data_IF_138765635240
#
_entry.id   IF_138765635240
#
_cell.length_a   1.000
_cell.length_b   1.000
_cell.length_c   1.000
_cell.angle_alpha   90.00
_cell.angle_beta   90.00
_cell.angle_gamma   90.00
#
_symmetry.space_group_name_H-M   'P 1'
#
loop_
_entity.id
_entity.type
_entity.pdbx_description
1 polymer ?
#
# COMPACT_ATOMS: atom_id res chain seq x y z
N UNK A 1 10.33 -8.19 -5.35
CA UNK A 1 10.65 -7.15 -3.75
C UNK A 1 10.46 -8.46 -2.73
N UNK A 2 10.82 -10.12 -2.96
CA UNK A 2 10.44 -10.75 -2.06
C UNK A 2 9.00 -11.05 -1.12
N UNK A 3 7.98 -10.70 -1.77
CA UNK A 3 6.88 -10.34 -0.94
C UNK A 3 6.33 -9.46 -0.68
N UNK A 4 7.17 -8.24 -0.49
CA UNK A 4 7.23 -7.20 -0.08
C UNK A 4 7.66 -6.35 -1.10
N UNK A 5 8.09 -4.94 -0.25
CA UNK A 5 8.23 -4.29 -1.02
C UNK A 5 9.69 -3.45 -0.97
N UNK A 6 10.10 -2.71 -2.27
CA UNK A 6 11.74 -2.49 -2.06
C UNK A 6 12.25 -1.63 -0.69
N UNK A 7 13.17 -2.05 -0.26
CA UNK A 7 14.15 -1.45 1.32
C UNK A 7 13.70 0.10 1.16
N UNK A 8 14.18 0.91 -0.14
CA UNK A 8 13.82 2.25 0.08
C UNK A 8 12.35 2.96 0.64
N UNK A 9 11.21 1.97 0.35
CA UNK A 9 10.26 2.46 1.41
C UNK A 9 10.32 2.25 2.21
N UNK A 10 11.08 1.17 3.09
CA UNK A 10 11.13 1.31 4.32
C UNK A 10 11.80 1.88 4.88
N UNK A 11 13.15 2.29 4.32
CA UNK A 11 13.79 4.15 4.63
C UNK A 11 12.91 5.19 4.84
N UNK A 12 11.89 5.28 4.08
CA UNK A 12 10.65 6.33 3.55
C UNK A 12 9.96 6.05 4.73
N UNK A 13 9.46 4.98 5.15
CA UNK A 13 8.78 4.85 6.48
C UNK A 13 9.68 5.30 7.14
N UNK A 14 10.16 4.84 7.83
CA UNK A 14 11.00 4.92 8.97
C UNK A 14 11.60 6.71 9.55
N UNK A 15 11.92 7.15 8.00
CA UNK A 15 12.10 8.73 8.17
C UNK A 15 10.91 9.36 8.70
N UNK A 16 9.48 9.06 8.02
CA UNK A 16 8.32 10.02 8.51
C UNK A 16 7.67 9.31 9.83
N UNK A 17 8.23 8.10 10.08
CA UNK A 17 7.36 7.48 11.31
C UNK A 17 8.35 8.23 12.72
N UNK A 18 7.36 9.34 12.95
CA UNK A 18 7.93 10.40 14.25
C UNK A 18 7.04 10.50 15.20
N UNK A 19 7.52 9.91 16.44
CA UNK A 19 6.00 10.28 17.46
C UNK A 19 5.95 11.62 17.91
N UNK A 20 4.65 12.10 17.65
CA UNK A 20 4.28 13.31 17.95
C UNK A 20 4.42 14.08 16.42
N UNK A 21 4.63 13.57 15.39
CA UNK A 21 4.19 14.43 13.93
C UNK A 21 3.45 13.68 13.29
N UNK A 22 3.51 12.15 13.37
CA UNK A 22 2.55 11.30 12.26
C UNK A 22 1.54 10.24 13.42
N UNK A 23 1.76 10.04 14.63
CA UNK A 23 1.67 9.26 15.63
C UNK A 23 1.65 10.09 16.97
N UNK A 24 0.85 9.65 17.67
CA UNK A 24 0.97 10.07 19.54
C UNK A 24 0.10 8.68 20.19
N UNK A 25 0.87 8.51 21.87
CA UNK A 25 -0.16 7.60 22.40
C UNK A 25 -1.05 8.45 23.35
N UNK A 26 -1.84 8.11 23.33
CA UNK A 26 -3.14 8.60 24.31
C UNK A 26 -2.51 8.17 25.43
N UNK A 27 -3.88 8.48 26.60
CA UNK A 27 -3.38 8.58 27.96
C UNK A 27 -3.37 6.90 28.45
N UNK A 28 -4.50 6.32 27.34
CA UNK A 28 -4.54 4.81 27.54
C UNK A 28 -3.78 4.13 27.04
N UNK A 29 -2.29 4.56 26.73
CA UNK A 29 -1.41 3.84 25.93
C UNK A 29 -1.15 3.34 24.36
N UNK A 30 -2.83 3.97 23.68
CA UNK A 30 -2.69 3.27 22.23
C UNK A 30 -2.78 4.27 21.27
N UNK A 31 -2.03 3.79 20.65
CA UNK A 31 -1.48 5.25 19.40
C UNK A 31 -3.05 5.57 18.80
N UNK A 32 -2.67 7.19 18.10
CA UNK A 32 -3.43 7.68 17.90
C UNK A 32 -2.89 8.55 16.48
N UNK A 33 -3.41 8.22 15.09
CA UNK A 33 -3.26 8.95 14.42
C UNK A 33 -3.18 10.68 13.96
N UNK A 34 -2.05 11.24 13.76
CA UNK A 34 -1.82 12.71 13.47
C UNK A 34 -1.83 13.20 12.08
N UNK A 35 -1.70 12.19 10.72
CA UNK A 35 -1.21 12.13 9.60
C UNK A 35 -2.80 12.78 9.20
N UNK A 36 -2.75 13.68 7.82
CA UNK A 36 -3.83 14.65 7.56
C UNK A 36 -4.32 13.42 6.50
N UNK A 37 -3.20 13.27 5.76
CA UNK A 37 -3.97 12.45 4.54
C UNK A 37 -5.33 11.61 4.89
N UNK A 38 -6.37 11.61 3.28
CA UNK A 38 -7.76 11.01 3.78
C UNK A 38 -7.71 9.52 3.08
N UNK A 39 -6.50 9.35 2.38
CA UNK A 39 -6.28 7.70 1.41
C UNK A 39 -5.25 7.61 1.34
N UNK A 40 -4.42 6.52 1.63
CA UNK A 40 -3.69 5.76 1.13
C UNK A 40 -3.71 4.68 -0.09
N UNK A 41 -3.20 4.82 -0.89
CA UNK A 41 -2.95 4.00 -2.33
C UNK A 41 -1.61 3.36 -2.22
N UNK A 42 -1.87 1.83 -1.91
CA UNK A 42 -0.51 1.23 -2.66
C UNK A 42 -0.83 0.93 -4.10
N UNK A 43 0.24 0.84 -4.65
CA UNK A 43 -0.04 0.33 -6.07
C UNK A 43 1.76 -0.76 -5.93
N UNK A 44 0.97 -1.90 -6.74
CA UNK A 44 1.24 -2.48 -6.79
C UNK A 44 1.49 -4.01 -7.76
N UNK A 45 2.72 -4.41 -8.21
CA UNK A 45 2.61 -5.59 -9.06
C UNK A 45 3.01 -6.80 -8.61
N UNK A 46 2.45 -8.34 -9.69
CA UNK A 46 3.02 -9.29 -8.81
C UNK A 46 3.18 -10.03 -10.27
N UNK A 47 4.21 -11.15 -10.41
CA UNK A 47 4.84 -12.19 -11.40
C UNK A 47 3.88 -13.18 -11.29
N UNK A 48 3.36 -13.86 -9.74
CA UNK A 48 2.62 -14.75 -9.69
C UNK A 48 1.12 -14.08 -9.15
N UNK A 49 0.64 -14.85 -8.39
CA UNK A 49 -0.39 -14.74 -6.84
C UNK A 49 -0.41 -13.71 -6.52
N UNK A 50 -0.59 -12.91 -5.75
CA UNK A 50 -0.60 -11.61 -4.67
C UNK A 50 -0.49 -11.92 -3.32
N UNK A 51 0.90 -11.82 -2.74
CA UNK A 51 0.64 -12.43 -1.29
C UNK A 51 0.76 -10.45 -0.81
N UNK A 52 -0.50 -10.26 0.22
CA UNK A 52 -0.30 -8.80 0.75
C UNK A 52 0.08 -8.94 2.05
N UNK A 53 1.03 -9.99 3.14
CA UNK A 53 0.99 -10.23 3.85
C UNK A 53 2.24 -9.39 4.86
N UNK A 54 3.19 -8.97 3.81
CA UNK A 54 4.36 -8.20 3.80
C UNK A 54 4.84 -7.30 3.56
N UNK A 55 3.50 -6.88 3.02
CA UNK A 55 3.95 -5.76 1.65
C UNK A 55 2.50 -4.58 2.12
N UNK A 56 1.40 -4.49 1.16
CA UNK A 56 0.03 -3.57 1.70
C UNK A 56 -0.46 -4.00 3.01
N UNK A 57 -0.55 -4.92 3.24
CA UNK A 57 -0.97 -5.44 4.38
C UNK A 57 0.05 -4.75 5.67
N UNK A 58 1.15 -4.85 5.75
CA UNK A 58 2.12 -3.76 6.51
C UNK A 58 1.71 -2.48 6.40
N UNK A 59 2.01 -1.65 5.23
CA UNK A 59 1.69 -0.45 5.01
C UNK A 59 0.21 0.27 5.56
N UNK A 60 -0.56 -0.94 5.04
CA UNK A 60 -2.34 -1.01 5.81
C UNK A 60 -2.38 -0.11 7.27
N UNK A 61 -1.56 -1.43 7.87
CA UNK A 61 -1.94 -1.42 9.39
C UNK A 61 -1.21 -0.40 9.86
N UNK A 62 0.04 0.16 9.52
CA UNK A 62 0.55 1.20 9.94
C UNK A 62 -0.42 2.56 9.60
N UNK A 63 -0.54 2.66 8.68
CA UNK A 63 -1.97 3.81 8.15
C UNK A 63 -2.81 3.84 8.75
N UNK A 64 -3.62 2.89 9.29
CA UNK A 64 -4.95 2.67 9.72
C UNK A 64 -4.70 2.93 11.19
N UNK A 65 -3.76 1.81 11.66
CA UNK A 65 -3.81 1.69 13.05
C UNK A 65 -2.66 2.69 13.75
N UNK A 66 -1.67 3.60 13.13
CA UNK A 66 -0.47 4.38 13.91
C UNK A 66 -0.70 5.71 12.99
N UNK A 67 -1.33 5.89 12.06
CA UNK A 67 -1.10 7.03 10.96
C UNK A 67 -2.40 7.91 11.00
N UNK A 68 -3.68 7.03 11.46
CA UNK A 68 -5.24 7.79 10.99
C UNK A 68 -5.91 7.83 9.73
N UNK A 69 -5.18 7.49 8.88
CA UNK A 69 -5.50 7.47 7.61
C UNK A 69 -6.64 6.72 7.32
N UNK A 70 -7.79 6.93 7.14
CA UNK A 70 -9.23 6.36 7.21
C UNK A 70 -9.28 5.91 6.09
N UNK A 71 -8.70 5.39 4.99
CA UNK A 71 -8.72 4.89 3.87
C UNK A 71 -8.03 4.29 3.29
N UNK A 72 -8.07 2.95 3.09
CA UNK A 72 -6.77 2.42 2.21
C UNK A 72 -6.83 1.83 1.06
N UNK A 73 -6.49 1.49 -0.08
CA UNK A 73 -6.64 1.20 -1.45
C UNK A 73 -6.05 0.16 -2.04
N UNK A 74 -5.78 -0.92 -2.32
CA UNK A 74 -4.87 -1.56 -3.16
C UNK A 74 -4.97 -1.47 -4.77
N UNK A 75 -4.01 -0.99 -5.52
CA UNK A 75 -4.52 -1.15 -6.88
C UNK A 75 -3.47 -2.03 -6.92
N UNK A 76 -3.63 -3.23 -7.72
CA UNK A 76 -2.88 -4.73 -7.85
C UNK A 76 -2.76 -4.97 -9.61
N UNK A 77 -1.85 -5.00 -10.23
CA UNK A 77 -1.71 -5.99 -11.69
C UNK A 77 -1.19 -7.46 -11.00
N UNK A 78 -1.64 -8.39 -11.13
CA UNK A 78 -1.16 -9.63 -10.52
C UNK A 78 -0.89 -10.62 -11.94
N UNK A 79 -0.40 -11.97 -11.63
CA UNK A 79 -0.46 -12.75 -12.60
C UNK A 79 0.67 -12.00 -14.06
N UNK A 80 1.19 -11.47 -13.65
CA UNK A 80 1.88 -11.55 -14.98
C UNK A 80 3.17 -11.56 -15.64
N UNK A 81 3.43 -13.10 -14.81
CA UNK A 81 4.81 -13.24 -15.30
C UNK A 81 4.06 -15.53 -15.37
N UNK A 82 2.81 -15.38 -14.99
CA UNK A 82 1.94 -16.42 -15.32
C UNK A 82 2.10 -17.01 -17.12
N UNK A 83 2.56 -18.36 -17.31
CA UNK A 83 2.63 -18.58 -18.69
C UNK A 83 1.37 -19.04 -18.84
N UNK A 84 1.10 -18.09 -20.29
CA UNK A 84 -0.38 -17.82 -20.60
C UNK A 84 -1.33 -17.08 -20.57
N UNK A 85 -0.69 -15.78 -19.50
CA UNK A 85 -1.21 -14.81 -19.54
C UNK A 85 -0.58 -13.74 -20.40
N UNK A 86 -1.30 -12.84 -20.46
CA UNK A 86 -1.23 -11.70 -21.14
C UNK A 86 -1.13 -10.38 -20.24
N UNK A 87 0.42 -9.83 -20.16
CA UNK A 87 0.56 -9.23 -19.01
C UNK A 87 0.22 -7.70 -19.17
N UNK A 88 0.29 -7.22 -21.10
CA UNK A 88 -0.74 -5.63 -21.15
C UNK A 88 -2.24 -5.90 -21.00
N UNK A 89 -3.05 -7.25 -21.28
CA UNK A 89 -4.35 -7.09 -21.00
C UNK A 89 -4.21 -7.15 -19.74
N UNK A 90 -3.90 -7.37 -18.69
CA UNK A 90 -3.99 -7.46 -17.56
C UNK A 90 -3.91 -6.27 -16.83
N UNK A 91 -2.78 -5.46 -17.17
CA UNK A 91 -2.57 -3.71 -17.00
C UNK A 91 -4.22 -3.03 -17.54
N UNK A 92 -4.29 -3.18 -18.92
CA UNK A 92 -5.52 -2.72 -19.01
C UNK A 92 -6.59 -2.71 -18.39
N UNK A 93 -7.38 -3.95 -18.08
CA UNK A 93 -8.64 -4.03 -17.10
C UNK A 93 -8.19 -3.30 -15.57
N UNK A 94 -6.58 -3.44 -15.29
CA UNK A 94 -6.83 -2.73 -13.56
C UNK A 94 -6.80 -1.40 -13.79
N UNK A 95 -6.64 -0.63 -15.21
CA UNK A 95 -6.06 0.35 -14.87
C UNK A 95 -7.56 0.94 -15.39
N UNK A 96 -9.09 -0.29 -16.22
CA UNK A 96 -9.99 0.53 -16.18
C UNK A 96 -10.88 -0.06 -15.24
N UNK A 97 -10.49 -0.83 -14.55
CA UNK A 97 -11.50 -1.22 -13.32
C UNK A 97 -11.27 0.11 -12.39
N UNK A 98 -10.34 0.57 -12.44
CA UNK A 98 -9.91 1.61 -11.34
C UNK A 98 -9.41 3.62 -11.68
N UNK A 99 -10.57 3.12 -12.96
CA UNK A 99 -10.84 4.59 -13.62
C UNK A 99 -9.32 5.73 -14.07
N UNK A 100 -8.16 4.82 -14.57
CA UNK A 100 -7.05 4.77 -15.17
C UNK A 100 -7.04 4.84 -16.54
N UNK A 101 -7.76 5.20 -17.10
CA UNK A 101 -7.65 4.92 -18.79
C UNK A 101 -7.49 6.25 -18.90
N UNK A 102 -6.70 6.52 -20.14
CA UNK A 102 -6.89 7.68 -21.01
C UNK A 102 -7.75 8.09 -21.31
N UNK A 103 -8.01 9.91 -21.20
CA UNK A 103 -9.01 10.43 -21.26
C UNK A 103 -9.10 10.71 -23.20
#
# INVERSE_FOLDING_TARGET
WDLSFPAQLKIYIENIYATGIVTRYGADGRPEGMCRAEELIYVTTSGGPFDGRFGYGYVKALAEDYFGIPATRLLLAEGLDIRGNDPEAILQKVMAENGLTEA
#
